data_IF_861116194014
#
_entry.id   IF_861116194014
#
_cell.length_a   1.000
_cell.length_b   1.000
_cell.length_c   1.000
_cell.angle_alpha   90.00
_cell.angle_beta   90.00
_cell.angle_gamma   90.00
#
_symmetry.space_group_name_H-M   'P 1'
#
loop_
_entity.id
_entity.type
_entity.pdbx_description
1 polymer ?
#
# COMPACT_ATOMS: atom_id res chain seq x y z
N UNK A 1 10.93 -17.94 -20.74
CA UNK A 1 9.88 -18.99 -21.42
C UNK A 1 7.98 -18.77 -20.63
N UNK A 2 7.11 -18.31 -19.90
CA UNK A 2 5.97 -17.23 -19.50
C UNK A 2 5.91 -16.03 -20.74
N UNK A 3 6.96 -15.29 -20.74
CA UNK A 3 6.87 -14.09 -21.66
C UNK A 3 6.93 -14.18 -22.76
N UNK A 4 7.81 -15.14 -23.72
CA UNK A 4 8.07 -16.11 -24.84
C UNK A 4 6.13 -16.63 -25.30
N UNK A 5 5.87 -17.13 -24.23
CA UNK A 5 4.35 -17.88 -24.56
C UNK A 5 3.11 -16.45 -24.64
N UNK A 6 3.35 -15.01 -23.78
CA UNK A 6 2.38 -14.07 -23.54
C UNK A 6 3.02 -13.62 -25.13
N UNK A 7 4.25 -13.42 -25.65
CA UNK A 7 4.96 -12.67 -27.10
C UNK A 7 4.06 -13.47 -28.11
N UNK A 8 4.36 -14.81 -27.93
CA UNK A 8 3.49 -15.71 -29.00
C UNK A 8 1.96 -15.34 -29.15
N UNK A 9 1.14 -15.38 -28.17
CA UNK A 9 -0.11 -15.08 -28.18
C UNK A 9 -0.54 -13.99 -28.59
N UNK A 10 0.23 -12.67 -28.04
CA UNK A 10 0.17 -11.02 -28.57
C UNK A 10 0.27 -11.64 -30.16
N UNK A 11 1.50 -11.83 -30.64
CA UNK A 11 1.36 -11.64 -32.51
C UNK A 11 0.33 -12.65 -33.02
N UNK A 12 -0.43 -13.85 -32.39
CA UNK A 12 -1.11 -14.13 -32.74
C UNK A 12 -2.43 -13.20 -32.79
N UNK A 13 -2.43 -12.51 -32.10
CA UNK A 13 -3.96 -11.55 -31.84
C UNK A 13 -3.25 -10.31 -32.65
N UNK A 14 -2.05 -9.83 -33.01
CA UNK A 14 -2.21 -8.93 -33.97
C UNK A 14 -2.28 -9.03 -35.50
N UNK A 15 -1.97 -10.48 -35.74
CA UNK A 15 -2.24 -10.90 -37.03
C UNK A 15 -3.51 -10.96 -37.36
N UNK A 16 -4.68 -11.31 -35.96
CA UNK A 16 -6.10 -11.40 -36.09
C UNK A 16 -6.77 -10.14 -36.59
N UNK A 17 -6.04 -9.23 -35.92
CA UNK A 17 -6.59 -7.70 -35.90
C UNK A 17 -6.35 -7.29 -37.61
N UNK A 18 -5.55 -7.63 -38.22
CA UNK A 18 -5.10 -7.54 -39.76
C UNK A 18 -5.91 -8.53 -40.58
N UNK A 19 -5.67 -9.47 -40.46
CA UNK A 19 -6.84 -10.34 -41.12
C UNK A 19 -7.61 -11.08 -40.41
N UNK A 20 -9.13 -11.12 -40.25
CA UNK A 20 -9.82 -12.23 -39.48
C UNK A 20 -10.07 -13.31 -40.09
N UNK A 21 -9.57 -14.59 -39.17
CA UNK A 21 -9.66 -15.74 -39.59
C UNK A 21 -10.85 -16.28 -37.93
N UNK A 22 -11.44 -17.60 -38.41
CA UNK A 22 -12.37 -18.07 -36.88
C UNK A 22 -11.52 -19.11 -36.70
N UNK A 23 -10.54 -19.76 -37.96
CA UNK A 23 -9.37 -20.69 -37.35
C UNK A 23 -8.28 -20.12 -36.54
N UNK A 24 -7.75 -18.73 -36.90
CA UNK A 24 -6.89 -17.96 -35.93
C UNK A 24 -7.46 -18.01 -34.59
N UNK A 25 -8.51 -17.50 -34.63
CA UNK A 25 -9.78 -16.81 -33.01
C UNK A 25 -9.53 -18.33 -32.28
N UNK A 26 -10.16 -19.55 -33.19
CA UNK A 26 -10.05 -20.80 -31.97
C UNK A 26 -8.87 -21.23 -31.45
N UNK A 27 -8.00 -21.28 -32.32
CA UNK A 27 -6.31 -21.57 -31.91
C UNK A 27 -5.58 -20.44 -31.05
N UNK A 28 -6.34 -19.04 -30.89
CA UNK A 28 -6.17 -18.45 -29.88
C UNK A 28 -5.95 -18.28 -28.62
N UNK A 29 -7.61 -18.64 -28.68
CA UNK A 29 -8.34 -19.24 -27.02
C UNK A 29 -7.73 -20.73 -26.77
N UNK A 30 -7.64 -21.32 -27.17
CA UNK A 30 -7.01 -23.08 -27.11
C UNK A 30 -5.63 -22.36 -26.56
N UNK A 31 -4.70 -21.78 -27.30
CA UNK A 31 -3.37 -21.08 -26.66
C UNK A 31 -3.54 -20.53 -25.33
N UNK A 32 -4.33 -19.68 -25.22
CA UNK A 32 -4.60 -18.74 -23.86
C UNK A 32 -5.05 -19.16 -22.52
N UNK A 33 -5.71 -20.92 -23.05
CA UNK A 33 -6.41 -21.64 -22.26
C UNK A 33 -5.40 -22.44 -21.76
N UNK A 34 -4.61 -22.53 -22.34
CA UNK A 34 -2.85 -23.78 -22.07
C UNK A 34 -2.35 -23.29 -21.40
N UNK A 35 -2.35 -21.38 -21.42
CA UNK A 35 -1.20 -20.79 -20.62
C UNK A 35 -1.87 -20.76 -19.32
N UNK A 36 -2.74 -20.52 -19.09
CA UNK A 36 -3.56 -20.45 -17.82
C UNK A 36 -2.96 -21.62 -17.05
N UNK A 37 -3.81 -22.43 -17.22
CA UNK A 37 -3.15 -23.60 -17.09
C UNK A 37 -1.52 -23.59 -16.63
N UNK A 38 -0.77 -23.87 -17.42
CA UNK A 38 0.54 -23.78 -17.08
C UNK A 38 1.00 -23.09 -15.92
N UNK A 39 0.41 -21.17 -16.05
CA UNK A 39 1.31 -20.47 -15.59
C UNK A 39 0.43 -20.62 -14.10
N UNK A 40 -0.85 -21.12 -14.05
CA UNK A 40 -1.61 -21.58 -12.77
C UNK A 40 -0.61 -23.00 -11.44
N UNK A 41 -0.52 -23.98 -12.52
CA UNK A 41 0.65 -24.91 -12.02
C UNK A 41 1.97 -24.13 -11.52
N UNK A 42 2.25 -23.71 -12.01
CA UNK A 42 4.10 -22.85 -11.81
C UNK A 42 3.63 -22.03 -10.24
N UNK A 43 2.57 -21.41 -10.68
CA UNK A 43 2.30 -20.42 -9.08
C UNK A 43 1.50 -21.30 -7.80
N UNK A 44 1.53 -22.76 -8.03
CA UNK A 44 1.62 -23.55 -7.05
C UNK A 44 2.48 -23.70 -6.29
N UNK A 45 3.93 -23.73 -6.91
CA UNK A 45 5.00 -24.34 -6.34
C UNK A 45 5.89 -23.16 -5.75
N UNK A 46 6.81 -23.46 -4.72
CA UNK A 46 7.65 -22.55 -3.79
C UNK A 46 8.62 -21.88 -4.71
N UNK A 47 7.88 -20.30 -5.10
CA UNK A 47 8.68 -19.48 -5.75
C UNK A 47 8.57 -18.04 -5.13
N UNK A 48 9.77 -17.39 -5.46
CA UNK A 48 10.19 -16.24 -4.80
C UNK A 48 9.32 -15.18 -5.10
N UNK A 49 9.26 -13.90 -4.33
CA UNK A 49 8.29 -12.68 -4.73
C UNK A 49 8.38 -12.70 -6.16
N UNK A 50 10.00 -12.39 -6.47
CA UNK A 50 9.44 -11.85 -7.64
C UNK A 50 9.00 -12.77 -8.80
N UNK A 51 8.51 -13.84 -8.90
CA UNK A 51 8.57 -14.78 -9.71
C UNK A 51 7.05 -14.99 -9.42
N UNK A 52 6.41 -15.12 -8.52
CA UNK A 52 5.52 -14.78 -8.07
C UNK A 52 4.50 -13.72 -8.93
N UNK A 53 5.04 -12.21 -8.92
CA UNK A 53 4.84 -11.25 -9.44
C UNK A 53 5.46 -11.74 -11.30
N UNK A 54 5.56 -11.97 -11.81
CA UNK A 54 6.11 -11.89 -13.22
C UNK A 54 5.09 -12.98 -13.80
N UNK A 55 4.74 -14.16 -13.13
CA UNK A 55 3.60 -15.41 -13.07
C UNK A 55 2.04 -14.48 -13.18
N UNK A 56 1.72 -13.73 -11.91
CA UNK A 56 0.46 -13.03 -12.11
C UNK A 56 0.92 -11.52 -13.38
N UNK A 57 1.56 -10.91 -13.48
CA UNK A 57 1.83 -9.83 -14.82
C UNK A 57 1.12 -10.85 -16.13
N UNK A 58 2.24 -12.20 -16.21
CA UNK A 58 1.80 -12.95 -17.70
C UNK A 58 0.01 -13.39 -17.97
N UNK A 59 -0.18 -13.67 -16.39
CA UNK A 59 -1.98 -14.48 -16.38
C UNK A 59 -2.51 -12.89 -16.28
N UNK A 60 -2.51 -12.32 -16.04
CA UNK A 60 -3.25 -10.37 -16.55
C UNK A 60 -3.21 -10.51 -17.94
N UNK A 61 -2.29 -10.66 -18.98
CA UNK A 61 -2.00 -10.59 -20.20
C UNK A 61 -2.77 -11.80 -21.30
N UNK A 62 -2.78 -13.45 -20.31
CA UNK A 62 -3.25 -13.92 -21.26
C UNK A 62 -4.62 -14.28 -21.16
N UNK A 63 -5.18 -13.06 -19.61
CA UNK A 63 -6.62 -12.88 -20.24
C UNK A 63 -6.94 -11.80 -20.52
N UNK A 64 -6.39 -10.79 -20.69
CA UNK A 64 -6.84 -9.81 -21.80
C UNK A 64 -6.60 -10.12 -23.13
N UNK A 65 -5.96 -11.03 -23.52
CA UNK A 65 -5.16 -11.63 -24.85
C UNK A 65 -7.14 -12.24 -24.99
N UNK A 66 -7.11 -13.31 -24.21
CA UNK A 66 -8.71 -14.28 -24.36
C UNK A 66 -9.88 -13.47 -24.44
N UNK A 67 -9.93 -12.58 -24.08
CA UNK A 67 -11.06 -12.00 -23.74
C UNK A 67 -11.35 -11.22 -25.00
N UNK A 68 -10.02 -10.53 -25.79
CA UNK A 68 -10.17 -10.10 -27.34
C UNK A 68 -10.49 -11.18 -27.97
N UNK A 69 -9.45 -11.93 -28.31
CA UNK A 69 -10.31 -13.31 -29.16
C UNK A 69 -11.66 -13.43 -28.75
N UNK A 70 -12.19 -13.76 -27.78
CA UNK A 70 -13.76 -13.77 -27.38
C UNK A 70 -14.62 -12.92 -27.89
N UNK A 71 -14.16 -11.63 -28.06
CA UNK A 71 -14.80 -10.52 -28.90
C UNK A 71 -15.09 -10.40 -30.08
N UNK A 72 -13.90 -10.97 -30.96
CA UNK A 72 -13.29 -10.96 -32.33
C UNK A 72 -14.43 -12.10 -32.72
N UNK A 73 -14.37 -13.31 -31.57
CA UNK A 73 -15.17 -14.53 -32.23
C UNK A 73 -16.66 -14.33 -32.27
N UNK A 74 -16.89 -13.46 -31.08
CA UNK A 74 -18.64 -13.09 -31.76
C UNK A 74 -19.07 -12.07 -32.58
N UNK A 75 -17.80 -11.30 -32.78
CA UNK A 75 -18.02 -10.02 -34.05
C UNK A 75 -18.06 -10.95 -35.48
N UNK A 76 -16.68 -11.67 -35.63
CA UNK A 76 -17.13 -12.77 -36.64
C UNK A 76 -18.23 -14.09 -37.15
N UNK A 77 -18.87 -13.97 -35.82
CA UNK A 77 -20.39 -14.63 -35.83
C UNK A 77 -21.46 -13.71 -36.16
N UNK A 78 -21.49 -12.80 -36.55
CA UNK A 78 -22.64 -11.59 -36.63
C UNK A 78 -23.46 -11.12 -35.24
N UNK A 79 -22.63 -11.54 -33.86
CA UNK A 79 -23.34 -11.71 -33.12
C UNK A 79 -22.53 -10.42 -32.47
N UNK A 80 -23.58 -9.30 -32.84
CA UNK A 80 -23.99 -7.60 -32.89
C UNK A 80 -24.08 -7.92 -30.99
N UNK A 81 -23.29 -7.32 -30.36
CA UNK A 81 -23.67 -7.26 -28.93
C UNK A 81 -25.02 -6.66 -28.14
N UNK A 82 -25.73 -6.21 -29.40
CA UNK A 82 -27.76 -6.13 -29.13
C UNK A 82 -28.29 -7.10 -29.80
N UNK A 83 -28.52 -8.06 -28.89
CA UNK A 83 -29.39 -8.99 -28.45
C UNK A 83 -30.34 -9.00 -27.16
N UNK A 84 -30.55 -8.28 -26.73
CA UNK A 84 -31.77 -7.93 -25.92
C UNK A 84 -32.94 -8.95 -27.03
N UNK A 85 -33.81 -9.98 -26.22
CA UNK A 85 -34.97 -10.17 -26.70
C UNK A 85 -35.56 -9.35 -27.85
N UNK A 86 -35.44 -10.23 -28.93
CA UNK A 86 -36.50 -9.87 -30.29
C UNK A 86 -38.00 -9.28 -30.13
N UNK A 87 -37.65 -8.05 -29.97
CA UNK A 87 -38.76 -7.09 -30.67
C UNK A 87 -39.03 -5.48 -31.34
N UNK A 88 -38.84 -5.25 -32.21
CA UNK A 88 -39.06 -4.46 -32.77
C UNK A 88 -38.86 -2.92 -32.57
N UNK A 89 -37.58 -2.01 -32.48
CA UNK A 89 -36.98 -0.67 -32.52
C UNK A 89 -35.89 -0.44 -32.74
N UNK A 90 -35.42 0.26 -33.12
CA UNK A 90 -34.39 1.00 -34.02
C UNK A 90 -33.69 1.27 -32.28
N UNK A 91 -32.91 0.92 -31.61
CA UNK A 91 -32.42 0.85 -30.21
C UNK A 91 -30.99 1.47 -30.12
N UNK A 92 -30.84 2.96 -30.21
CA UNK A 92 -29.62 3.88 -30.21
C UNK A 92 -29.37 3.42 -28.58
N UNK A 93 -29.31 2.12 -28.08
CA UNK A 93 -28.43 2.03 -26.82
C UNK A 93 -26.97 2.75 -26.61
N UNK A 94 -26.89 4.00 -25.81
CA UNK A 94 -25.47 4.49 -25.50
C UNK A 94 -24.83 3.38 -25.11
N UNK A 95 -23.61 3.40 -25.44
CA UNK A 95 -22.79 2.71 -25.06
C UNK A 95 -22.23 2.68 -23.57
N UNK A 96 -22.15 1.60 -22.59
CA UNK A 96 -21.68 1.85 -21.02
C UNK A 96 -20.17 1.60 -21.29
N UNK A 97 -19.29 2.43 -19.40
CA UNK A 97 -18.20 1.72 -19.48
C UNK A 97 -18.26 0.16 -19.71
N UNK A 98 -18.80 -0.94 -19.13
CA UNK A 98 -19.48 -2.64 -19.53
C UNK A 98 -18.88 -3.30 -20.48
N UNK A 99 -19.01 -1.97 -21.72
CA UNK A 99 -19.14 -2.87 -23.12
C UNK A 99 -17.46 -2.19 -23.45
N UNK A 100 -16.99 -1.53 -23.15
CA UNK A 100 -15.73 -0.82 -23.30
C UNK A 100 -14.68 -1.02 -22.48
N UNK A 101 -14.53 -1.63 -21.41
CA UNK A 101 -13.83 -2.58 -20.38
C UNK A 101 -14.43 -4.04 -19.19
N UNK A 102 -13.74 -4.86 -19.56
CA UNK A 102 -13.89 -5.75 -19.11
C UNK A 102 -13.31 -6.71 -17.76
N UNK A 103 -13.73 -6.77 -16.54
CA UNK A 103 -13.59 -7.38 -15.58
C UNK A 103 -13.37 -9.01 -14.81
N UNK A 104 -12.02 -9.18 -15.03
CA UNK A 104 -11.97 -11.07 -14.90
C UNK A 104 -11.10 -10.96 -13.43
N UNK A 105 -11.49 -12.11 -12.90
CA UNK A 105 -10.85 -12.37 -11.57
C UNK A 105 -9.82 -12.99 -11.99
N UNK A 106 -8.83 -12.96 -10.76
CA UNK A 106 -7.72 -13.45 -11.05
C UNK A 106 -6.84 -14.40 -9.42
N UNK A 107 -6.48 -15.49 -9.95
CA UNK A 107 -5.71 -16.49 -9.03
C UNK A 107 -4.65 -15.23 -8.58
N UNK A 108 -4.93 -15.30 -7.14
CA UNK A 108 -3.81 -15.13 -6.68
C UNK A 108 -2.55 -15.55 -5.75
N UNK A 109 -1.45 -15.40 -5.96
CA UNK A 109 0.34 -16.42 -5.60
C UNK A 109 0.45 -16.04 -4.39
N UNK A 110 -0.45 -14.59 -3.22
CA UNK A 110 -0.25 -14.60 -1.69
C UNK A 110 -1.33 -14.76 -1.26
N UNK A 111 -1.12 -15.50 -0.09
CA UNK A 111 -2.24 -15.55 0.62
C UNK A 111 -2.91 -14.51 1.33
N UNK A 112 -2.02 -13.17 1.64
CA UNK A 112 -3.15 -12.33 2.46
C UNK A 112 -3.91 -11.41 1.28
N UNK A 113 -4.14 -11.92 -0.19
CA UNK A 113 -5.04 -11.20 -1.20
C UNK A 113 -6.17 -11.89 -1.11
N UNK A 114 -6.83 -11.11 -0.64
CA UNK A 114 -8.52 -11.28 -0.55
C UNK A 114 -8.78 -11.47 -2.35
N UNK A 115 -8.83 -10.63 -3.23
CA UNK A 115 -9.14 -10.80 -4.38
C UNK A 115 -7.77 -10.11 -5.78
N UNK A 116 -7.31 -10.72 -6.77
CA UNK A 116 -6.79 -10.16 -7.83
C UNK A 116 -7.54 -9.74 -9.01
N UNK A 117 -8.07 -9.05 -9.75
CA UNK A 117 -8.52 -8.88 -10.82
C UNK A 117 -8.31 -7.97 -11.56
N UNK A 118 -8.67 -8.31 -12.91
CA UNK A 118 -7.83 -7.40 -14.22
C UNK A 118 -9.23 -6.56 -14.85
N UNK A 119 -8.99 -5.40 -14.82
CA UNK A 119 -10.04 -4.72 -16.00
C UNK A 119 -8.96 -4.48 -17.15
N UNK A 120 -9.63 -5.58 -18.97
CA UNK A 120 -9.55 -5.46 -19.49
C UNK A 120 -9.98 -4.44 -20.48
N UNK A 121 -8.68 -4.03 -21.25
CA UNK A 121 -9.09 -2.97 -21.78
C UNK A 121 -10.01 -3.40 -23.58
N UNK A 122 -10.97 -3.06 -24.04
CA UNK A 122 -11.61 -3.24 -25.34
C UNK A 122 -11.57 -2.21 -26.65
N UNK A 123 -11.62 -0.87 -26.03
CA UNK A 123 -11.85 0.37 -27.37
C UNK A 123 -10.75 1.09 -26.87
N UNK A 124 -10.48 1.79 -25.48
CA UNK A 124 -9.84 3.03 -25.24
C UNK A 124 -8.51 2.83 -25.58
N UNK A 125 -8.16 4.03 -26.74
CA UNK A 125 -6.76 4.20 -27.21
C UNK A 125 -6.21 5.10 -25.75
N UNK A 126 -6.64 6.33 -25.49
CA UNK A 126 -6.22 6.86 -24.35
C UNK A 126 -6.57 6.48 -22.84
N UNK A 127 -5.24 6.28 -22.10
CA UNK A 127 -5.01 5.98 -20.80
C UNK A 127 -6.29 6.67 -19.42
N UNK A 128 -6.83 8.21 -20.02
CA UNK A 128 -7.12 8.78 -18.86
C UNK A 128 -8.59 8.24 -18.88
N UNK A 129 -9.22 8.12 -20.44
CA UNK A 129 -10.46 7.77 -20.88
C UNK A 129 -10.70 6.05 -20.28
N UNK A 130 -9.78 5.29 -20.56
CA UNK A 130 -9.42 3.81 -20.18
C UNK A 130 -9.41 3.89 -18.42
N UNK A 131 -9.13 4.70 -17.87
CA UNK A 131 -9.33 4.58 -16.39
C UNK A 131 -10.13 5.49 -15.72
N UNK A 132 -11.40 6.20 -16.28
CA UNK A 132 -12.54 6.74 -16.05
C UNK A 132 -13.52 5.14 -16.13
N UNK A 133 -13.25 4.37 -17.63
CA UNK A 133 -14.50 3.68 -16.99
C UNK A 133 -13.87 2.19 -16.24
N UNK A 134 -12.36 2.67 -16.34
CA UNK A 134 -12.90 1.07 -14.97
C UNK A 134 -12.77 1.62 -13.62
N UNK A 135 -12.90 2.75 -13.34
CA UNK A 135 -13.22 3.33 -12.30
C UNK A 135 -14.59 3.01 -11.63
N UNK A 136 -15.56 2.81 -12.46
CA UNK A 136 -17.33 2.58 -12.10
C UNK A 136 -17.02 0.72 -11.94
N UNK A 137 -16.00 0.28 -13.23
CA UNK A 137 -16.08 -1.35 -12.07
C UNK A 137 -15.48 -1.45 -11.13
N UNK A 138 -14.45 -0.70 -10.99
CA UNK A 138 -13.48 -0.65 -9.81
C UNK A 138 -14.26 -0.69 -8.50
N UNK A 139 -15.38 0.49 -8.42
CA UNK A 139 -16.26 1.15 -7.57
C UNK A 139 -17.15 0.19 -6.75
N UNK A 140 -17.73 -0.75 -8.11
CA UNK A 140 -18.59 -2.61 -7.69
C UNK A 140 -17.85 -3.07 -6.98
N UNK A 141 -16.22 -3.43 -7.28
CA UNK A 141 -15.78 -4.15 -6.68
C UNK A 141 -15.51 -4.19 -5.35
N UNK A 142 -15.41 -2.49 -5.07
CA UNK A 142 -14.40 -2.60 -3.67
C UNK A 142 -15.45 -2.37 -2.78
N UNK A 143 -16.90 -2.00 -3.45
CA UNK A 143 -18.17 -2.20 -2.30
C UNK A 143 -18.60 -3.66 -1.75
N UNK A 144 -18.36 -4.21 -2.83
CA UNK A 144 -18.60 -6.02 -2.19
C UNK A 144 -17.81 -6.45 -1.32
N UNK A 145 -15.89 -5.81 -1.55
CA UNK A 145 -14.90 -6.42 -0.34
C UNK A 145 -15.19 -5.72 0.54
N UNK A 146 -15.78 -4.30 0.55
CA UNK A 146 -16.61 -3.94 2.02
C UNK A 146 -17.57 -3.95 2.76
N UNK A 147 -18.02 -5.11 1.87
CA UNK A 147 -19.08 -5.71 2.96
C UNK A 147 -18.30 -6.83 3.66
N UNK A 148 -17.22 -7.89 3.31
CA UNK A 148 -17.36 -8.59 4.00
C UNK A 148 -16.00 -8.65 5.13
N UNK A 149 -15.18 -7.14 4.69
CA UNK A 149 -14.05 -6.88 5.47
C UNK A 149 -14.78 -4.77 5.91
N UNK A 150 -14.19 -4.84 6.98
CA UNK A 150 -14.17 -3.52 7.34
C UNK A 150 -13.23 -2.23 6.31
N UNK A 151 -12.35 -2.88 6.30
CA UNK A 151 -11.20 -1.97 5.27
C UNK A 151 -10.95 -2.62 4.49
N UNK A 152 -9.76 -2.24 3.48
CA UNK A 152 -9.37 -2.92 2.25
C UNK A 152 -7.91 -2.09 2.31
N UNK A 153 -6.79 -2.78 1.47
CA UNK A 153 -5.57 -1.81 1.01
C UNK A 153 -5.62 -2.46 -0.36
N UNK A 154 -5.59 -1.33 -1.07
CA UNK A 154 -5.92 -1.50 -2.97
C UNK A 154 -4.47 -0.98 -3.17
N UNK A 155 -4.00 -1.52 -4.33
CA UNK A 155 -2.98 -1.56 -5.38
C UNK A 155 -3.62 -0.98 -6.33
N UNK A 156 -3.20 -0.87 -7.78
CA UNK A 156 -3.43 -1.22 -9.35
C UNK A 156 -1.85 -0.89 -10.13
N UNK A 157 -2.02 -1.61 -10.97
CA UNK A 157 -0.83 -1.86 -11.67
C UNK A 157 -1.35 -1.86 -13.56
N UNK A 158 -1.31 -0.54 -13.64
CA UNK A 158 -1.47 -0.40 -15.09
C UNK A 158 -0.46 -0.96 -16.00
N UNK A 159 -0.60 -1.85 -17.19
CA UNK A 159 -0.08 -2.18 -18.19
C UNK A 159 -0.25 -2.03 -19.99
N UNK A 160 0.56 -1.24 -19.97
CA UNK A 160 0.63 -0.42 -21.66
C UNK A 160 1.84 -1.40 -22.47
N UNK A 161 1.78 -1.49 -23.99
CA UNK A 161 1.70 -1.64 -24.68
C UNK A 161 3.11 -0.27 -25.47
N UNK A 162 3.88 0.15 -25.27
CA UNK A 162 5.16 0.88 -25.55
C UNK A 162 6.08 0.66 -26.67
N UNK A 163 6.99 1.59 -28.02
CA UNK A 163 7.07 0.91 -29.02
C UNK A 163 8.00 2.19 -28.64
N UNK A 164 9.76 1.16 -29.43
CA UNK A 164 10.32 2.54 -29.74
C UNK A 164 11.30 2.03 -31.24
N UNK A 165 11.44 3.29 -32.28
CA UNK A 165 12.41 3.16 -33.02
C UNK A 165 13.84 2.83 -33.25
N UNK A 166 14.18 2.16 -33.00
CA UNK A 166 15.93 2.04 -33.22
C UNK A 166 16.47 1.83 -34.40
N UNK A 167 16.83 3.16 -35.20
CA UNK A 167 16.93 2.75 -36.89
C UNK A 167 15.73 2.02 -37.26
N UNK A 168 15.83 1.38 -38.15
CA UNK A 168 14.87 0.83 -39.10
C UNK A 168 14.02 -0.07 -38.54
N UNK A 169 14.25 -0.98 -37.50
CA UNK A 169 13.78 -1.55 -36.29
C UNK A 169 13.01 -0.87 -35.04
N UNK A 170 11.50 -1.24 -35.53
CA UNK A 170 10.67 -1.07 -33.73
C UNK A 170 10.19 -1.90 -33.33
N UNK A 171 10.91 -1.44 -31.92
CA UNK A 171 10.94 -2.79 -30.68
C UNK A 171 9.59 -2.60 -30.26
N UNK A 172 8.56 -3.78 -30.11
CA UNK A 172 7.75 -3.44 -28.99
C UNK A 172 7.39 -4.15 -27.31
N UNK A 173 7.45 -3.28 -26.54
CA UNK A 173 7.50 -4.17 -25.09
C UNK A 173 6.09 -3.87 -24.06
N UNK A 174 5.62 -4.64 -23.20
CA UNK A 174 5.08 -4.47 -22.07
C UNK A 174 5.63 -3.11 -21.10
N UNK A 175 4.97 -2.54 -20.53
CA UNK A 175 5.90 -1.64 -19.51
C UNK A 175 4.59 -1.39 -18.75
N UNK A 176 5.03 -1.47 -16.98
CA UNK A 176 4.18 -1.88 -16.03
C UNK A 176 4.21 -0.91 -15.28
N UNK A 177 2.84 0.05 -14.81
CA UNK A 177 3.26 1.24 -13.55
C UNK A 177 2.11 1.06 -12.42
N UNK A 178 3.02 0.78 -11.41
CA UNK A 178 2.31 -0.24 -9.95
C UNK A 178 2.28 1.43 -9.23
N UNK A 179 1.18 1.38 -8.37
CA UNK A 179 0.98 2.44 -7.21
C UNK A 179 1.33 1.64 -6.26
N UNK A 180 1.18 2.45 -5.21
CA UNK A 180 1.52 2.58 -3.90
C UNK A 180 0.15 1.76 -3.09
N UNK A 181 0.20 0.94 -2.39
CA UNK A 181 -0.78 0.25 -1.47
C UNK A 181 -1.88 1.33 -0.51
N UNK A 182 -2.44 1.72 -0.53
CA UNK A 182 -3.53 2.56 0.15
C UNK A 182 -4.72 1.88 0.54
N UNK A 183 -4.91 2.34 1.83
CA UNK A 183 -6.27 1.66 2.34
C UNK A 183 -7.46 2.68 2.43
N UNK A 184 -8.63 1.83 1.47
CA UNK A 184 -10.26 2.36 1.77
C UNK A 184 -10.75 1.76 2.93
N UNK A 185 -11.84 2.73 3.27
CA UNK A 185 -12.35 2.18 4.51
C UNK A 185 -14.04 2.60 4.07
N UNK A 186 -14.88 2.11 4.90
CA UNK A 186 -16.81 2.13 4.52
C UNK A 186 -16.61 3.73 4.10
N UNK A 187 -16.77 3.96 4.74
CA UNK A 187 -16.89 6.05 4.59
C UNK A 187 -16.01 6.68 3.89
N UNK A 188 -15.04 5.89 2.90
CA UNK A 188 -14.01 6.58 1.96
C UNK A 188 -14.97 7.10 0.97
N UNK A 189 -14.58 8.11 0.49
CA UNK A 189 -15.45 8.63 -1.40
C UNK A 189 -14.34 7.84 -2.02
N UNK A 190 -14.82 6.75 -2.75
CA UNK A 190 -13.80 5.84 -3.41
C UNK A 190 -14.00 7.00 -5.13
N UNK A 191 -14.43 7.22 -5.78
CA UNK A 191 -14.03 8.55 -6.33
C UNK A 191 -13.13 9.26 -6.67
N UNK A 192 -13.46 10.28 -5.36
CA UNK A 192 -11.95 10.76 -4.84
C UNK A 192 -10.57 10.21 -4.56
N UNK A 193 -10.78 8.89 -4.17
CA UNK A 193 -9.72 8.14 -3.72
C UNK A 193 -8.93 7.31 -5.07
N UNK A 194 -9.63 6.87 -6.00
CA UNK A 194 -9.19 6.10 -7.32
C UNK A 194 -8.46 7.70 -8.38
N UNK A 195 -8.91 8.50 -8.01
CA UNK A 195 -8.18 9.48 -8.86
C UNK A 195 -6.80 10.08 -8.18
N UNK A 196 -6.86 10.06 -6.77
CA UNK A 196 -5.54 10.54 -6.14
C UNK A 196 -4.38 9.28 -5.76
N UNK A 197 -5.26 8.10 -5.73
CA UNK A 197 -4.24 6.62 -5.50
C UNK A 197 -4.20 5.83 -6.85
N UNK A 198 -5.11 6.32 -8.23
CA UNK A 198 -4.48 5.56 -9.00
C UNK A 198 -4.54 6.21 -10.23
N UNK A 199 -5.70 7.23 -10.29
CA UNK A 199 -5.57 7.71 -11.51
C UNK A 199 -4.30 9.09 -11.92
N UNK A 200 -4.00 9.82 -10.60
CA UNK A 200 -2.96 10.82 -10.86
C UNK A 200 -1.70 9.93 -10.77
N UNK A 201 -1.16 9.22 -9.86
CA UNK A 201 -0.30 8.42 -10.28
C UNK A 201 0.19 7.58 -11.10
N UNK A 202 -0.93 7.04 -11.82
CA UNK A 202 -0.28 6.61 -13.09
C UNK A 202 -0.16 7.43 -14.52
N UNK A 203 -1.09 8.54 -14.62
CA UNK A 203 -0.42 9.48 -15.33
C UNK A 203 0.70 10.27 -15.25
N UNK A 204 0.90 10.57 -14.13
CA UNK A 204 2.21 11.26 -14.08
C UNK A 204 3.27 10.08 -14.33
N UNK A 205 3.47 8.76 -14.37
CA UNK A 205 4.33 7.90 -14.51
C UNK A 205 3.96 7.66 -15.87
N UNK A 206 3.31 7.74 -16.64
CA UNK A 206 2.70 7.60 -17.82
C UNK A 206 4.09 8.63 -18.40
N UNK A 207 3.34 10.02 -18.13
CA UNK A 207 3.73 11.58 -18.49
C UNK A 207 5.97 11.26 -18.33
N UNK A 208 6.47 11.06 -16.89
CA UNK A 208 7.34 10.84 -16.54
C UNK A 208 8.50 9.97 -17.78
N UNK A 209 8.00 8.69 -18.17
CA UNK A 209 8.27 7.81 -18.92
C UNK A 209 8.15 7.96 -20.47
N UNK A 210 7.30 8.95 -20.67
CA UNK A 210 7.66 9.27 -22.44
C UNK A 210 8.44 10.92 -21.96
N UNK A 211 8.18 11.62 -21.53
CA UNK A 211 8.68 12.52 -21.48
C UNK A 211 10.75 12.56 -21.15
N UNK A 212 10.99 11.62 -20.60
CA UNK A 212 12.64 12.07 -20.33
C UNK A 212 13.48 10.93 -20.98
N UNK A 213 13.35 11.58 -22.37
CA UNK A 213 14.24 10.71 -23.31
C UNK A 213 14.31 9.79 -23.85
N UNK A 214 13.58 8.38 -23.31
CA UNK A 214 13.53 7.08 -23.13
C UNK A 214 13.36 6.68 -24.83
N UNK A 215 12.53 8.03 -25.77
CA UNK A 215 12.25 7.32 -27.21
C UNK A 215 11.09 6.43 -27.16
N UNK A 216 10.36 5.41 -25.76
CA UNK A 216 9.43 5.00 -25.67
C UNK A 216 7.68 5.88 -25.97
N UNK A 217 7.41 5.45 -27.29
CA UNK A 217 5.84 6.12 -27.61
C UNK A 217 4.67 5.10 -26.76
N UNK A 218 3.88 5.40 -26.34
CA UNK A 218 2.59 4.51 -25.97
C UNK A 218 1.69 4.53 -26.99
N UNK A 219 2.15 2.73 -27.31
CA UNK A 219 1.24 2.26 -28.27
C UNK A 219 -0.35 1.92 -28.35
N UNK A 220 -0.37 0.78 -27.22
CA UNK A 220 -1.67 0.71 -26.82
C UNK A 220 -2.00 0.36 -25.27
N UNK A 221 -3.19 0.34 -24.58
CA UNK A 221 -3.65 0.23 -23.48
C UNK A 221 -4.04 -0.74 -22.98
N UNK A 222 -3.75 -2.10 -22.24
CA UNK A 222 -3.70 -3.20 -21.98
C UNK A 222 -5.17 -3.92 -21.22
N UNK A 223 -4.40 -3.60 -20.02
CA UNK A 223 -5.08 -3.55 -18.67
C UNK A 223 -4.94 -3.22 -18.12
N UNK A 224 -5.86 -2.95 -16.61
CA UNK A 224 -5.49 -2.63 -15.47
C UNK A 224 -5.54 -3.52 -14.25
N UNK A 225 -4.71 -4.26 -13.11
CA UNK A 225 -4.59 -5.03 -12.55
C UNK A 225 -4.83 -4.28 -11.26
N UNK A 226 -5.91 -4.72 -10.87
CA UNK A 226 -6.02 -4.43 -9.15
C UNK A 226 -6.28 -5.47 -7.94
N UNK A 227 -5.44 -4.85 -7.11
CA UNK A 227 -5.08 -5.88 -6.43
C UNK A 227 -6.09 -5.80 -4.87
N UNK A 228 -6.83 -6.29 -4.45
CA UNK A 228 -7.27 -5.74 -2.99
C UNK A 228 -7.03 -6.89 -2.11
N UNK A 229 -6.21 -6.54 -0.87
CA UNK A 229 -5.70 -7.06 0.22
C UNK A 229 -6.57 -6.90 1.34
N UNK A 230 -6.67 -7.96 2.51
CA UNK A 230 -6.71 -8.19 3.03
C UNK A 230 -5.99 -7.12 4.66
N UNK A 231 -7.05 -5.96 4.66
CA UNK A 231 -5.90 -5.19 5.63
C UNK A 231 -7.23 -5.43 7.43
N UNK A 232 -6.69 -5.56 8.29
CA UNK A 232 -7.46 -5.15 9.31
C UNK A 232 -7.00 -3.71 9.70
N UNK A 233 -8.13 -2.83 9.71
CA UNK A 233 -7.70 -1.22 10.62
C UNK A 233 -7.36 -1.73 11.67
N UNK A 234 -6.27 -0.76 12.30
CA UNK A 234 -6.00 -0.44 14.09
C UNK A 234 -7.74 0.14 14.16
N UNK A 235 -8.75 -0.27 14.40
CA UNK A 235 -9.91 0.43 14.22
C UNK A 235 -10.07 0.12 15.85
N UNK A 236 -10.02 1.25 17.13
CA UNK A 236 -10.52 1.49 18.13
C UNK A 236 -12.75 1.28 18.09
N UNK A 237 -12.97 0.13 18.58
CA UNK A 237 -14.33 -0.14 18.79
C UNK A 237 -14.93 0.15 20.10
N UNK A 238 -15.12 -1.07 20.91
CA UNK A 238 -15.92 -1.75 21.48
C UNK A 238 -14.69 -2.29 22.95
N UNK A 239 -15.25 -1.57 24.19
CA UNK A 239 -13.97 -2.45 25.21
C UNK A 239 -13.70 -3.56 25.02
N UNK A 240 -12.17 -3.40 25.52
CA UNK A 240 -10.93 -4.45 25.64
C UNK A 240 -10.30 -4.55 26.92
N UNK A 241 -10.79 -5.56 27.75
CA UNK A 241 -10.02 -5.73 29.00
C UNK A 241 -8.70 -5.60 28.60
N UNK A 242 -7.72 -5.14 29.49
CA UNK A 242 -6.27 -4.67 29.76
C UNK A 242 -5.93 -6.36 29.99
N UNK A 243 -4.95 -6.28 29.58
CA UNK A 243 -3.43 -7.61 30.09
C UNK A 243 -3.26 -7.47 31.36
N UNK A 244 -3.36 -8.07 32.46
CA UNK A 244 -3.33 -8.35 33.85
C UNK A 244 -1.94 -7.86 34.31
N UNK A 245 -1.11 -7.82 33.53
CA UNK A 245 0.60 -7.70 32.95
C UNK A 245 0.31 -5.75 33.29
N UNK A 246 -0.64 -5.67 32.10
CA UNK A 246 -0.54 -4.07 32.44
C UNK A 246 -1.46 -3.22 33.09
N UNK A 247 -2.38 -4.10 33.23
CA UNK A 247 -3.68 -3.52 34.24
C UNK A 247 -3.11 -3.80 35.64
N UNK A 248 -1.69 -4.25 36.25
CA UNK A 248 -1.49 -4.04 37.96
C UNK A 248 -0.58 -3.01 37.46
N UNK A 249 0.48 -2.63 36.76
CA UNK A 249 1.04 -1.15 36.46
C UNK A 249 0.21 0.02 37.10
N UNK A 250 -1.17 -0.45 37.19
CA UNK A 250 -2.24 0.97 37.29
C UNK A 250 -1.32 2.57 36.26
N UNK A 251 -1.30 2.33 35.44
CA UNK A 251 -0.42 2.79 34.67
C UNK A 251 -1.53 3.80 33.08
N UNK A 252 -2.56 2.97 33.11
CA UNK A 252 -3.58 3.35 32.15
C UNK A 252 -5.11 3.28 32.79
N UNK A 253 -6.08 4.31 32.39
CA UNK A 253 -7.36 4.37 32.34
C UNK A 253 -8.59 3.63 31.50
N UNK A 254 -8.81 2.31 31.83
CA UNK A 254 -9.59 2.29 30.49
C UNK A 254 -11.23 1.93 31.24
N UNK A 255 -11.50 3.18 30.13
CA UNK A 255 -13.21 3.39 30.84
C UNK A 255 -14.11 2.68 30.27
N UNK A 256 -15.05 1.84 30.63
CA UNK A 256 -16.23 0.62 29.66
C UNK A 256 -16.99 1.33 29.03
N UNK A 257 -17.02 1.01 27.67
CA UNK A 257 -17.59 1.72 26.57
C UNK A 257 -18.33 0.74 26.44
N UNK A 258 -19.64 1.00 25.73
CA UNK A 258 -20.47 0.09 25.33
C UNK A 258 -20.95 0.56 23.80
N UNK A 259 -20.08 1.60 23.01
CA UNK A 259 -20.22 2.11 21.72
C UNK A 259 -19.09 1.55 21.07
N UNK A 260 -19.18 2.12 19.89
CA UNK A 260 -17.97 1.98 18.94
C UNK A 260 -16.85 3.46 19.16
N UNK A 261 -16.85 4.00 20.23
CA UNK A 261 -16.81 5.51 20.56
C UNK A 261 -14.96 5.16 21.11
N UNK A 262 -14.41 3.96 21.53
CA UNK A 262 -13.66 4.33 22.54
C UNK A 262 -12.28 5.51 22.04
N UNK A 263 -12.16 5.92 21.21
CA UNK A 263 -11.51 6.95 21.22
C UNK A 263 -11.32 8.20 21.90
N UNK A 264 -12.51 8.41 21.89
CA UNK A 264 -13.50 9.51 22.42
C UNK A 264 -13.64 8.98 24.36
N UNK A 265 -13.88 8.23 24.43
CA UNK A 265 -13.81 7.72 25.66
C UNK A 265 -12.52 7.68 26.12
N UNK A 266 -11.36 7.30 25.31
CA UNK A 266 -9.73 7.21 25.92
C UNK A 266 -9.32 8.92 25.96
N UNK A 267 -9.39 10.02 25.62
CA UNK A 267 -9.28 11.11 25.59
C UNK A 267 -10.03 12.66 26.28
N UNK A 268 -11.14 11.44 27.26
CA UNK A 268 -11.80 12.37 27.64
C UNK A 268 -11.48 12.54 29.56
N UNK A 269 -11.34 11.12 29.81
CA UNK A 269 -10.71 11.05 30.84
C UNK A 269 -9.44 11.40 31.15
N UNK A 270 -8.73 11.94 30.24
CA UNK A 270 -7.17 12.97 29.79
C UNK A 270 -7.63 14.11 30.22
N UNK A 271 -8.43 14.67 29.96
CA UNK A 271 -9.07 16.15 29.84
C UNK A 271 -9.86 17.05 31.60
N UNK A 272 -10.37 15.42 31.92
CA UNK A 272 -11.70 15.40 32.81
C UNK A 272 -10.79 14.15 33.97
N UNK A 273 -9.73 14.09 34.48
CA UNK A 273 -9.65 13.03 35.11
C UNK A 273 -9.97 12.86 36.52
N UNK A 274 -10.60 11.60 36.94
CA UNK A 274 -11.26 11.15 38.05
C UNK A 274 -10.57 10.48 38.94
N UNK A 275 -10.75 10.38 40.66
CA UNK A 275 -10.02 9.70 40.91
C UNK A 275 -10.15 7.94 41.50
N UNK A 276 -11.30 8.59 41.85
CA UNK A 276 -12.07 7.49 42.02
C UNK A 276 -12.96 6.85 41.11
N UNK A 277 -12.73 5.25 40.49
CA UNK A 277 -13.48 4.44 40.05
C UNK A 277 -13.27 4.95 38.48
N UNK A 278 -11.84 5.51 38.17
CA UNK A 278 -12.01 5.83 36.46
C UNK A 278 -12.31 4.75 35.58
N UNK A 279 -12.28 3.75 35.95
CA UNK A 279 -12.77 3.15 34.06
C UNK A 279 -14.37 3.11 34.12
N UNK A 280 -15.38 4.05 34.96
CA UNK A 280 -16.66 3.88 35.10
C UNK A 280 -17.26 5.15 33.89
N UNK A 281 -17.98 4.91 33.04
CA UNK A 281 -17.90 6.04 31.81
C UNK A 281 -18.95 7.07 32.67
N UNK A 282 -20.12 7.09 33.70
CA UNK A 282 -21.00 8.22 34.16
C UNK A 282 -20.02 9.08 35.07
N UNK A 283 -19.11 9.11 34.91
CA UNK A 283 -18.11 10.20 35.72
C UNK A 283 -17.68 11.02 35.02
N UNK A 284 -18.04 11.10 33.90
CA UNK A 284 -16.94 11.61 33.10
C UNK A 284 -18.03 12.09 31.65
N UNK A 285 -18.36 13.30 31.87
CA UNK A 285 -18.81 14.29 30.89
C UNK A 285 -19.18 13.45 29.43
N UNK A 286 -20.33 13.53 28.39
CA UNK A 286 -20.38 12.57 27.28
C UNK A 286 -19.44 13.30 26.04
N UNK A 287 -18.51 12.33 25.94
CA UNK A 287 -17.73 12.72 24.77
C UNK A 287 -18.08 14.08 23.59
N UNK A 288 -19.23 13.77 23.28
CA UNK A 288 -20.08 14.49 22.21
C UNK A 288 -20.40 16.21 22.58
N UNK A 289 -20.61 16.52 23.87
CA UNK A 289 -20.30 17.85 24.45
C UNK A 289 -19.51 18.26 24.71
N UNK A 290 -18.45 17.98 25.12
CA UNK A 290 -16.42 18.29 25.58
C UNK A 290 -15.92 18.00 24.05
N UNK A 291 -16.14 17.32 23.46
CA UNK A 291 -15.04 17.31 21.83
C UNK A 291 -15.82 17.41 20.47
N UNK A 292 -14.78 18.51 20.36
CA UNK A 292 -15.35 18.60 18.55
C UNK A 292 -14.98 17.75 17.63
N UNK A 293 -15.94 16.63 17.11
CA UNK A 293 -16.56 16.08 16.31
C UNK A 293 -16.48 16.11 14.70
N UNK A 294 -16.38 17.40 13.75
CA UNK A 294 -16.96 17.60 12.96
C UNK A 294 -16.38 16.65 11.86
N UNK A 295 -16.49 15.97 10.81
CA UNK A 295 -16.26 15.36 10.34
C UNK A 295 -15.18 13.78 10.80
N UNK A 296 -15.59 13.61 12.01
CA UNK A 296 -15.33 12.44 12.31
C UNK A 296 -16.00 11.37 12.66
N UNK A 297 -15.47 9.79 12.04
CA UNK A 297 -16.61 8.69 12.14
C UNK A 297 -15.52 8.02 12.66
N UNK A 298 -16.90 7.34 13.90
CA UNK A 298 -16.53 6.26 15.04
C UNK A 298 -16.86 4.54 13.79
N UNK A 299 -16.01 3.97 14.20
CA UNK A 299 -14.63 3.73 14.92
C UNK A 299 -13.50 4.34 14.56
N UNK A 300 -12.77 5.20 15.27
CA UNK A 300 -11.89 6.82 14.88
C UNK A 300 -10.49 5.52 14.07
N UNK A 301 -10.19 6.32 12.83
CA UNK A 301 -8.90 5.96 12.00
C UNK A 301 -7.59 6.74 12.63
N UNK A 302 -6.30 5.99 12.63
CA UNK A 302 -5.32 7.19 13.34
C UNK A 302 -5.33 8.42 11.99
N UNK A 303 -5.56 7.72 10.77
CA UNK A 303 -5.49 9.01 9.47
C UNK A 303 -6.68 10.43 10.18
N UNK A 304 -7.40 10.33 10.83
CA UNK A 304 -8.54 11.40 11.34
C UNK A 304 -8.01 11.89 12.43
N UNK A 305 -7.07 11.66 13.09
CA UNK A 305 -6.29 12.17 14.28
C UNK A 305 -5.70 13.91 14.14
N UNK A 306 -5.13 13.36 13.16
CA UNK A 306 -4.84 15.22 12.61
C UNK A 306 -5.92 16.16 12.44
N UNK A 307 -6.57 15.69 12.33
CA UNK A 307 -8.19 16.64 11.88
C UNK A 307 -8.60 17.35 13.51
N UNK A 308 -8.84 16.00 14.19
CA UNK A 308 -9.66 15.93 15.92
C UNK A 308 -8.19 16.77 16.10
N UNK A 309 -7.40 16.58 16.12
CA UNK A 309 -6.31 17.33 16.83
C UNK A 309 -6.34 19.16 16.76
N UNK A 310 -6.47 19.12 15.48
CA UNK A 310 -7.08 20.72 14.94
C UNK A 310 -8.30 21.40 15.67
N UNK A 311 -8.75 20.57 15.67
CA UNK A 311 -10.47 21.04 16.12
C UNK A 311 -10.39 21.55 17.64
N UNK A 312 -9.81 20.79 18.64
CA UNK A 312 -9.86 20.74 19.71
C UNK A 312 -8.97 21.30 20.52
N UNK A 313 -7.94 21.83 19.66
CA UNK A 313 -6.24 22.20 19.95
C UNK A 313 -5.79 21.25 21.26
N UNK A 314 -5.57 19.93 20.78
CA UNK A 314 -5.25 18.99 21.94
C UNK A 314 -4.14 18.45 20.77
N UNK A 315 -2.97 17.64 21.29
CA UNK A 315 -2.13 16.86 20.52
C UNK A 315 -1.96 15.12 21.31
N UNK A 316 -1.62 14.52 20.27
CA UNK A 316 -2.00 12.69 20.93
C UNK A 316 -0.84 12.24 20.20
N UNK A 317 0.01 11.35 21.15
CA UNK A 317 0.49 9.84 20.88
C UNK A 317 -0.36 8.95 21.17
N UNK A 318 -0.11 7.85 20.33
CA UNK A 318 -0.69 6.82 20.41
C UNK A 318 0.55 5.60 20.36
N UNK A 319 0.45 4.82 21.15
CA UNK A 319 1.24 3.46 21.31
C UNK A 319 0.60 1.84 21.49
N UNK A 320 1.18 1.32 20.38
CA UNK A 320 0.57 0.19 20.26
C UNK A 320 1.65 -1.02 21.77
N UNK A 321 0.70 -1.85 21.83
CA UNK A 321 0.72 -3.05 22.91
C UNK A 321 1.06 -4.10 21.85
N UNK A 322 2.24 -4.97 21.72
CA UNK A 322 2.97 -5.84 21.42
C UNK A 322 3.26 -7.09 22.24
N UNK A 323 2.98 -8.46 21.96
CA UNK A 323 3.30 -9.30 22.59
C UNK A 323 4.50 -9.84 21.81
N UNK A 324 5.38 -9.76 22.47
CA UNK A 324 6.98 -11.07 22.33
C UNK A 324 6.53 -12.21 22.62
N UNK A 325 6.28 -12.68 23.60
CA UNK A 325 5.97 -14.28 23.91
C UNK A 325 4.99 -13.86 25.65
N UNK A 326 4.38 -15.33 25.02
CA UNK A 326 3.32 -15.25 26.33
C UNK A 326 3.80 -14.54 28.00
N UNK A 327 2.50 -13.46 27.65
CA UNK A 327 2.85 -12.93 29.35
C UNK A 327 3.69 -11.66 29.17
N UNK A 328 4.16 -11.32 28.08
CA UNK A 328 5.23 -10.35 28.06
C UNK A 328 4.64 -9.39 26.83
N UNK A 329 4.54 -7.84 27.28
CA UNK A 329 4.28 -7.29 26.59
C UNK A 329 5.24 -6.06 26.18
N UNK A 330 5.64 -5.60 25.11
CA UNK A 330 5.95 -4.08 25.11
C UNK A 330 5.05 -2.91 24.11
N UNK A 331 5.43 -1.98 24.83
CA UNK A 331 4.73 -0.60 24.14
C UNK A 331 5.82 0.08 22.89
N UNK A 332 5.13 0.65 22.01
CA UNK A 332 5.58 0.79 20.82
C UNK A 332 5.36 2.37 20.60
N UNK A 333 5.86 2.98 20.22
CA UNK A 333 5.54 4.69 19.31
C UNK A 333 4.47 4.02 18.03
N UNK A 334 3.42 4.54 17.61
CA UNK A 334 2.60 4.03 16.41
C UNK A 334 2.14 5.56 15.59
N UNK A 335 1.89 6.44 16.72
CA UNK A 335 1.78 7.49 16.09
C UNK A 335 2.38 8.48 17.29
N UNK A 336 2.91 9.17 16.58
CA UNK A 336 3.34 10.64 17.46
C UNK A 336 3.40 12.00 17.06
N UNK A 337 2.31 12.77 17.27
CA UNK A 337 2.37 14.34 17.04
C UNK A 337 3.25 15.31 16.10
N UNK A 338 3.12 15.37 15.91
CA UNK A 338 4.43 16.53 15.15
C UNK A 338 4.79 17.75 16.26
N UNK A 339 3.21 18.23 16.49
CA UNK A 339 3.68 19.63 17.09
C UNK A 339 2.50 19.61 18.76
N UNK A 340 4.00 19.03 19.80
CA UNK A 340 3.14 19.04 21.24
C UNK A 340 2.30 20.45 21.69
N UNK A 341 1.30 20.36 22.39
CA UNK A 341 0.62 21.40 22.42
C UNK A 341 0.49 21.24 23.63
N UNK A 342 -0.06 22.57 24.33
CA UNK A 342 -0.41 22.47 25.91
C UNK A 342 -0.23 21.19 26.78
N UNK A 343 -2.02 20.95 26.15
CA UNK A 343 -2.93 19.91 26.15
C UNK A 343 -2.57 18.45 25.53
N UNK A 344 -1.84 17.77 25.86
CA UNK A 344 -1.26 16.44 25.51
C UNK A 344 -1.67 15.30 25.81
N UNK A 345 -1.83 14.44 25.07
CA UNK A 345 -2.77 12.98 25.58
C UNK A 345 -1.85 11.81 24.90
N UNK A 346 -1.58 10.28 25.83
CA UNK A 346 -0.77 9.38 25.64
C UNK A 346 -1.83 8.38 25.42
N UNK A 347 -2.14 7.68 24.41
CA UNK A 347 -2.74 6.60 23.75
C UNK A 347 -2.04 5.36 23.78
N UNK A 348 -3.10 4.20 24.57
CA UNK A 348 -2.11 3.19 24.06
C UNK A 348 -3.12 2.22 23.41
N UNK A 349 -3.21 1.80 22.15
CA UNK A 349 -3.80 0.70 21.32
C UNK A 349 -3.93 -0.50 22.07
N UNK A 350 -4.74 -1.07 22.42
CA UNK A 350 -4.39 -2.74 22.82
C UNK A 350 -5.82 -3.59 22.38
N UNK A 351 -5.20 -4.91 21.76
CA UNK A 351 -6.01 -5.92 20.71
C UNK A 351 -6.87 -6.79 21.81
N UNK A 352 -7.59 -7.01 21.34
CA UNK A 352 -8.87 -7.99 21.94
C UNK A 352 -7.81 -9.51 21.75
N UNK A 353 -7.26 -10.24 20.85
CA UNK A 353 -6.40 -11.03 20.79
C UNK A 353 -5.13 -10.79 20.03
N UNK A 354 -3.93 -11.07 20.58
CA UNK A 354 -2.65 -10.89 20.40
C UNK A 354 -2.08 -11.70 19.42
N UNK A 355 -2.69 -12.71 18.61
CA UNK A 355 -2.43 -13.69 18.24
C UNK A 355 -2.97 -13.65 16.63
N UNK A 356 -4.84 -13.04 16.55
CA UNK A 356 -5.02 -12.95 15.56
C UNK A 356 -6.38 -11.76 15.83
N UNK A 357 -5.56 -10.52 16.04
CA UNK A 357 -6.39 -9.24 16.04
C UNK A 357 -7.37 -8.57 15.03
N UNK A 358 -8.54 -8.93 15.69
CA UNK A 358 -9.53 -8.44 14.70
C UNK A 358 -9.91 -7.10 15.03
N UNK A 359 -10.04 -6.72 16.85
CA UNK A 359 -10.53 -5.52 17.01
C UNK A 359 -9.26 -4.41 18.15
N UNK A 360 -9.74 -3.71 17.89
CA UNK A 360 -8.41 -2.98 19.03
C UNK A 360 -9.17 -1.76 20.06
N UNK A 361 -9.05 -1.29 20.93
CA UNK A 361 -9.21 -0.68 21.71
C UNK A 361 -8.27 1.03 22.12
N UNK A 362 -8.69 1.91 22.39
CA UNK A 362 -7.89 2.88 22.86
C UNK A 362 -7.90 3.43 24.15
N UNK A 363 -7.07 3.16 25.04
CA UNK A 363 -7.24 3.26 26.45
C UNK A 363 -6.01 4.46 26.50
N UNK A 364 -6.70 5.60 27.64
CA UNK A 364 -6.01 6.66 28.23
C UNK A 364 -4.70 5.80 29.32
N UNK A 365 -3.32 6.86 28.52
CA UNK A 365 -1.95 6.35 29.49
C UNK A 365 -2.03 7.46 30.80
N UNK A 366 -2.03 7.22 31.47
CA UNK A 366 -2.02 8.13 32.71
C UNK A 366 -0.84 8.93 33.38
N UNK A 367 0.42 7.31 33.09
CA UNK A 367 1.47 7.47 33.70
C UNK A 367 2.12 6.54 32.75
N UNK A 368 2.91 7.14 31.63
CA UNK A 368 3.88 6.37 30.64
C UNK A 368 4.89 6.25 31.21
N UNK A 369 5.74 6.89 32.03
CA UNK A 369 7.16 5.99 32.93
C UNK A 369 6.75 4.89 33.11
N UNK A 370 5.53 4.31 34.08
CA UNK A 370 5.21 3.58 35.29
C UNK A 370 4.42 2.36 33.88
N UNK A 371 3.73 2.13 32.77
CA UNK A 371 3.99 1.54 31.49
C UNK A 371 5.12 1.15 31.05
N UNK A 372 6.35 1.71 31.11
CA UNK A 372 7.20 1.36 30.18
C UNK A 372 8.23 1.10 31.20
N UNK A 373 8.82 1.31 31.83
CA UNK A 373 9.66 1.01 33.04
C UNK A 373 10.48 0.12 33.09
N UNK A 374 9.67 -0.68 33.14
CA UNK A 374 9.99 -2.54 33.28
C UNK A 374 9.98 -2.94 31.62
N UNK A 375 9.81 -2.73 30.29
CA UNK A 375 10.62 -3.03 29.28
C UNK A 375 12.00 -2.69 29.08
N UNK A 376 12.45 -1.04 29.53
CA UNK A 376 13.54 -0.76 29.30
C UNK A 376 14.68 -0.97 30.13
N UNK A 377 14.47 -1.40 31.16
CA UNK A 377 14.98 -1.49 32.31
C UNK A 377 14.87 -2.50 33.41
N UNK A 378 15.86 -3.40 34.29
CA UNK A 378 15.30 -3.56 35.05
C UNK A 378 15.45 -3.00 36.63
N UNK A 379 16.30 -2.03 36.50
CA UNK A 379 16.50 -1.40 37.83
C UNK A 379 15.22 -0.14 38.36
N UNK A 380 14.69 -0.47 39.61
CA UNK A 380 13.41 0.40 40.47
C UNK A 380 13.55 1.81 40.27
N UNK A 381 14.64 2.42 39.78
CA UNK A 381 15.06 4.05 39.89
C UNK A 381 14.23 4.45 39.46
N UNK A 382 13.92 5.83 39.15
CA UNK A 382 13.49 6.70 38.85
C UNK A 382 13.69 6.90 37.39
N UNK A 383 12.75 7.18 36.37
CA UNK A 383 13.12 6.73 35.01
C UNK A 383 12.11 8.36 34.29
N UNK A 384 13.16 8.93 33.91
CA UNK A 384 12.52 10.18 33.10
C UNK A 384 12.79 9.95 31.53
N UNK A 385 11.66 9.81 30.80
CA UNK A 385 10.98 8.95 29.44
C UNK A 385 10.49 10.04 28.22
N UNK A 386 11.43 9.56 27.55
CA UNK A 386 10.68 10.15 26.12
C UNK A 386 9.47 10.27 25.60
N UNK A 387 8.87 11.03 25.34
CA UNK A 387 7.32 10.34 25.09
C UNK A 387 7.70 9.90 23.27
N UNK A 388 8.59 10.49 22.79
CA UNK A 388 8.78 10.19 21.16
C UNK A 388 9.48 8.70 21.01
N UNK A 389 10.79 8.93 21.41
CA UNK A 389 11.38 7.77 21.14
C UNK A 389 11.27 6.34 22.60
N UNK A 390 10.97 6.45 23.38
CA UNK A 390 11.00 5.71 24.96
C UNK A 390 11.84 5.79 25.28
N UNK A 391 13.13 6.39 24.33
CA UNK A 391 14.44 6.64 25.33
C UNK A 391 15.11 7.20 26.74
N UNK A 392 15.64 6.69 27.67
CA UNK A 392 15.22 6.85 29.09
C UNK A 392 16.19 7.65 29.55
N UNK A 393 16.07 8.65 30.89
CA UNK A 393 17.45 9.54 31.36
C UNK A 393 17.17 9.09 32.65
N UNK A 394 18.22 9.31 33.11
CA UNK A 394 17.89 9.49 34.74
C UNK A 394 18.25 10.78 35.54
N UNK A 395 18.19 12.01 34.99
CA UNK A 395 17.95 13.19 35.26
C UNK A 395 16.94 13.71 34.21
N UNK A 396 16.27 15.21 34.63
CA UNK A 396 15.05 15.64 33.36
C UNK A 396 15.63 16.53 32.93
N UNK A 397 16.62 17.10 32.98
CA UNK A 397 17.70 18.05 32.19
C UNK A 397 18.12 17.44 31.18
N UNK A 398 18.83 16.41 31.36
CA UNK A 398 19.23 15.46 30.37
C UNK A 398 18.05 14.83 29.02
N UNK A 399 16.60 14.81 29.62
CA UNK A 399 15.69 14.62 28.63
C UNK A 399 15.30 16.01 28.12
N UNK A 400 15.40 17.15 29.10
CA UNK A 400 15.11 18.48 27.84
C UNK A 400 16.60 18.84 26.90
N UNK A 401 17.13 18.18 26.74
CA UNK A 401 17.97 18.79 25.97
C UNK A 401 18.00 17.52 24.46
N UNK A 402 17.59 16.13 25.31
CA UNK A 402 17.27 15.67 24.46
C UNK A 402 16.27 15.96 23.31
N UNK A 403 15.04 16.22 23.96
CA UNK A 403 13.85 16.42 23.36
C UNK A 403 13.69 17.59 22.02
N UNK A 404 15.11 18.51 22.36
CA UNK A 404 15.10 19.66 21.52
C UNK A 404 15.91 18.38 19.90
N UNK A 405 16.46 17.56 20.25
CA UNK A 405 16.88 17.03 18.46
C UNK A 405 16.22 15.94 18.74
N UNK A 406 15.17 15.26 19.21
CA UNK A 406 14.56 13.93 19.26
C UNK A 406 13.17 14.59 18.41
N UNK A 407 13.01 15.60 18.41
CA UNK A 407 11.52 16.33 17.52
C UNK A 407 11.96 16.01 16.15
N UNK A 408 13.22 16.64 15.86
CA UNK A 408 13.70 17.17 14.62
C UNK A 408 14.53 16.02 13.63
N UNK A 409 14.42 15.03 14.36
CA UNK A 409 15.58 13.43 13.71
C UNK A 409 14.87 12.64 13.72
N UNK A 410 13.91 12.18 14.45
CA UNK A 410 13.50 11.21 15.17
C UNK A 410 12.06 10.48 14.62
N UNK A 411 11.63 10.29 13.56
CA UNK A 411 10.52 9.55 12.95
C UNK A 411 9.61 8.12 13.81
N UNK A 412 11.26 7.20 14.50
CA UNK A 412 11.09 6.17 14.61
C UNK A 412 11.83 5.77 16.03
N UNK A 413 11.13 4.92 16.94
CA UNK A 413 11.76 4.38 17.83
C UNK A 413 13.22 3.85 17.52
N UNK A 414 14.05 4.05 18.38
CA UNK A 414 15.52 3.41 18.12
C UNK A 414 15.95 1.88 18.98
N UNK A 415 15.94 0.66 18.32
CA UNK A 415 16.11 -0.17 18.58
C UNK A 415 17.82 -0.71 18.77
N UNK A 416 18.13 -0.70 19.66
CA UNK A 416 19.67 -1.02 20.28
C UNK A 416 19.52 -2.48 19.55
N UNK A 417 20.72 -3.16 19.15
CA UNK A 417 21.08 -4.68 19.21
C UNK A 417 21.23 -5.42 20.76
N UNK A 418 20.96 -6.34 20.58
CA UNK A 418 20.91 -7.12 22.02
C UNK A 418 22.41 -8.00 22.07
N UNK A 419 23.31 -7.75 22.54
CA UNK A 419 24.51 -8.46 22.98
C UNK A 419 24.77 -10.07 22.38
N UNK A 420 23.76 -10.49 21.87
CA UNK A 420 23.69 -11.59 21.13
C UNK A 420 23.31 -11.72 19.81
N UNK A 421 22.97 -10.03 19.68
CA UNK A 421 22.67 -10.20 18.14
C UNK A 421 23.87 -8.66 17.95
N UNK A 422 24.41 -8.27 18.50
CA UNK A 422 25.69 -7.22 18.15
C UNK A 422 26.42 -7.19 16.70
N UNK A 423 26.73 -8.33 16.30
CA UNK A 423 27.12 -8.86 14.73
C UNK A 423 25.74 -8.39 13.63
N UNK A 424 25.54 -7.88 13.66
CA UNK A 424 24.80 -7.43 12.66
C UNK A 424 25.36 -7.54 10.93
N UNK A 425 24.42 -8.21 10.02
CA UNK A 425 24.53 -8.04 8.30
C UNK A 425 24.08 -7.72 7.46
N UNK A 426 24.02 -6.85 6.96
CA UNK A 426 23.05 -6.31 5.96
C UNK A 426 22.54 -7.00 5.06
N UNK A 427 21.16 -7.04 5.10
CA UNK A 427 20.56 -8.20 4.26
C UNK A 427 19.81 -7.61 2.69
N UNK A 428 18.98 -6.51 3.32
CA UNK A 428 18.19 -5.77 2.60
C UNK A 428 18.39 -4.46 2.22
N UNK A 429 19.56 -4.41 1.11
CA UNK A 429 20.25 -2.81 0.62
C UNK A 429 19.27 -2.40 -0.03
N UNK A 430 18.14 -2.53 -0.68
CA UNK A 430 16.70 -1.59 -0.89
C UNK A 430 16.25 -1.18 0.03
N UNK A 431 16.17 -1.01 1.57
CA UNK A 431 16.05 -0.82 2.51
C UNK A 431 16.78 0.25 3.44
N UNK A 432 17.87 0.78 2.22
CA UNK A 432 18.25 1.19 2.72
C UNK A 432 18.10 3.12 3.12
N UNK A 433 18.36 3.90 4.31
CA UNK A 433 17.66 5.08 3.98
C UNK A 433 18.71 5.74 3.07
N UNK A 434 18.19 6.46 1.81
CA UNK A 434 18.78 7.04 1.12
C UNK A 434 20.05 8.22 1.33
N UNK A 435 21.57 8.46 0.80
CA UNK A 435 22.21 9.15 1.37
C UNK A 435 21.60 10.40 1.40
N UNK A 436 21.69 10.86 1.93
CA UNK A 436 21.14 12.92 1.68
C UNK A 436 21.99 12.91 0.42
N UNK A 437 22.97 13.23 -0.34
CA UNK A 437 24.08 13.13 -1.06
C UNK A 437 24.44 11.93 -1.48
N UNK A 438 24.43 11.97 -3.17
CA UNK A 438 24.91 10.54 -4.09
C UNK A 438 25.89 11.38 -5.06
N UNK A 439 26.61 11.34 -5.54
CA UNK A 439 27.58 11.21 -6.72
C UNK A 439 27.63 9.90 -7.49
N UNK A 440 27.00 10.35 -9.06
CA UNK A 440 26.78 9.16 -9.64
C UNK A 440 28.21 9.41 -10.89
N UNK A 441 29.13 9.26 -10.58
CA UNK A 441 30.43 9.15 -11.65
C UNK A 441 30.35 8.44 -13.05
N UNK A 442 30.29 9.05 -14.20
CA UNK A 442 30.54 7.79 -14.97
C UNK A 442 31.35 8.24 -16.14
N UNK A 443 32.81 7.06 -16.60
CA UNK A 443 33.80 7.67 -16.57
C UNK A 443 34.00 7.13 -18.18
N UNK A 444 34.77 7.58 -19.25
CA UNK A 444 34.28 7.39 -20.53
C UNK A 444 36.06 7.10 -20.11
N UNK A 445 36.30 6.20 -21.20
CA UNK A 445 37.96 5.71 -21.73
C UNK A 445 38.48 5.27 -22.86
N UNK A 446 39.36 6.09 -23.08
CA UNK A 446 40.06 5.14 -24.98
C UNK A 446 40.94 4.48 -24.10
N UNK A 447 40.63 3.40 -25.29
CA UNK A 447 41.14 1.90 -24.88
C UNK A 447 43.11 1.60 -25.65
N UNK A 448 43.80 1.78 -24.97
CA UNK A 448 45.17 1.97 -25.81
C UNK A 448 45.16 -0.03 -25.67
N UNK A 449 46.10 -0.06 -26.53
CA UNK A 449 46.98 -1.33 -26.55
C UNK A 449 48.04 -1.70 -25.80
N UNK A 450 47.73 -2.87 -24.76
CA UNK A 450 48.82 -2.80 -23.35
C UNK A 450 50.23 -3.42 -23.60
N UNK A 451 50.98 -2.93 -23.56
CA UNK A 451 52.58 -3.54 -23.76
C UNK A 451 52.57 -4.71 -22.55
N UNK A 452 51.88 -4.90 -21.78
CA UNK A 452 52.06 -5.96 -20.80
C UNK A 452 50.98 -7.46 -21.07
N UNK A 453 52.15 -8.11 -20.91
CA UNK A 453 51.04 -9.79 -21.42
C UNK A 453 50.13 -10.23 -20.43
N UNK A 454 50.34 -9.64 -19.51
CA UNK A 454 48.92 -9.95 -18.98
C UNK A 454 48.00 -9.06 -18.66
N UNK A 455 47.75 -7.95 -19.34
CA UNK A 455 46.35 -6.77 -19.93
C UNK A 455 46.19 -6.70 -21.24
N UNK A 456 45.30 -7.02 -21.67
CA UNK A 456 44.93 -6.76 -23.39
C UNK A 456 44.93 -5.21 -23.69
N UNK A 457 44.36 -4.30 -22.84
CA UNK A 457 44.35 -3.30 -23.13
C UNK A 457 44.35 -2.53 -22.17
N UNK A 458 44.61 -1.12 -21.82
CA UNK A 458 44.97 -0.11 -20.97
C UNK A 458 43.61 1.20 -21.43
N UNK A 459 43.07 1.39 -19.95
CA UNK A 459 42.11 2.01 -20.39
C UNK A 459 42.67 4.12 -19.79
N UNK A 460 42.49 4.49 -20.83
CA UNK A 460 43.04 5.89 -20.46
C UNK A 460 41.28 6.69 -20.30
N UNK A 461 41.34 7.40 -19.21
CA UNK A 461 40.26 8.34 -18.82
C UNK A 461 40.14 9.37 -19.70
N UNK A 462 38.88 9.47 -19.86
CA UNK A 462 38.87 10.74 -22.11
C UNK A 462 38.10 11.43 -21.35
N UNK A 463 36.99 11.10 -20.39
CA UNK A 463 36.03 12.04 -20.58
C UNK A 463 35.29 11.52 -19.03
N UNK A 464 35.21 12.78 -17.75
CA UNK A 464 33.76 12.49 -16.87
C UNK A 464 32.65 12.46 -16.79
N UNK A 465 31.75 12.10 -16.52
CA UNK A 465 30.16 12.69 -16.10
C UNK A 465 30.02 12.68 -14.91
N UNK A 466 29.38 13.56 -14.19
CA UNK A 466 28.97 13.35 -13.10
C UNK A 466 27.61 14.24 -12.66
N UNK A 467 26.35 13.60 -11.99
CA UNK A 467 25.23 13.68 -11.37
C UNK A 467 25.62 13.59 -10.26
N UNK A 468 25.63 15.05 -9.74
CA UNK A 468 25.62 14.87 -8.62
C UNK A 468 23.80 14.68 -7.97
N UNK A 469 22.94 14.11 -6.69
CA UNK A 469 21.47 13.85 -6.15
C UNK A 469 21.75 14.25 -4.96
N UNK A 470 21.10 15.47 -4.74
CA UNK A 470 19.98 15.68 -3.23
C UNK A 470 19.13 14.84 -3.11
N UNK A 471 19.39 14.61 -2.36
CA UNK A 471 17.66 13.90 -1.60
C UNK A 471 16.78 14.98 -0.72
N UNK A 472 17.25 16.37 -0.53
CA UNK A 472 15.96 16.98 -0.02
C UNK A 472 15.61 17.92 -1.31
N UNK A 473 16.26 17.70 -2.46
CA UNK A 473 15.52 18.49 -3.57
C UNK A 473 14.22 17.70 -4.33
#
# INVERSE_FOLDING_TARGET
MFTDLVKQIASILSVLRTKYSGKTVRQGIIKCDKARRRIQDSMRRSLSIGERQHLEACLRNIKSMRKHFKLEQRRGLGISLNKGTSTSAFSNRKETAKDRVHWDDSISAFSNRIRTGVITNLKHKDPGNFLMDCKTIFKSRIHNALKQDEAVKVNAIFCGEFAITQGEKMLNEYKYFTTSNAAIYRGTDIEEWFKENVEKPIMTKLSEFQDRDSGWALKAVINLGVNINKFTPQLGSSYIQLPSQIQSKKSCVNVKNDDDACFAWAVVPALYPVDKNPHRMSKYPHYSSVLKLKGIQFPMTMRQIPNFEKQNNISINVYILKQEKKDQFNTLPTYLTKEKRDKHVNLLLVQDCYEQSTKFHYVWIKNLSRLVSKQLSKEKRQKYICDRCLHFYRSEDKLHKHIKDCIQKNDTAIKMPTEEKKMLKFKNFKNKIKAPFVVYADLESVLKPSTKKTAYQQHIPAAVGYYFKCSYD
#
